data_IF_435098422523
#
_entry.id   IF_435098422523
#
_cell.length_a   1.000
_cell.length_b   1.000
_cell.length_c   1.000
_cell.angle_alpha   90.00
_cell.angle_beta   90.00
_cell.angle_gamma   90.00
#
_symmetry.space_group_name_H-M   'P 1'
#
loop_
_entity.id
_entity.type
_entity.pdbx_description
1 polymer ?
#
# COMPACT_ATOMS: atom_id res chain seq x y z
N UNK A 1 -9.53 -14.46 -13.28
CA UNK A 1 -10.08 -13.05 -12.52
C UNK A 1 -11.86 -13.23 -12.65
N UNK A 2 -12.05 -13.23 -14.32
CA UNK A 2 -13.45 -13.29 -14.05
C UNK A 2 -14.13 -14.85 -13.92
N UNK A 3 -13.22 -15.62 -14.17
CA UNK A 3 -13.55 -17.21 -13.92
C UNK A 3 -14.28 -17.77 -11.81
N UNK A 4 -13.04 -16.84 -11.48
CA UNK A 4 -13.53 -17.09 -9.85
C UNK A 4 -14.88 -16.43 -9.44
N UNK A 5 -14.97 -15.03 -10.08
CA UNK A 5 -16.09 -13.95 -9.45
C UNK A 5 -17.37 -15.06 -10.23
N UNK A 6 -17.69 -15.91 -11.45
CA UNK A 6 -18.86 -16.67 -12.20
C UNK A 6 -18.91 -17.52 -11.35
N UNK A 7 -17.84 -18.76 -10.80
CA UNK A 7 -17.93 -19.59 -9.84
C UNK A 7 -18.61 -18.89 -8.70
N UNK A 8 -18.23 -17.72 -8.21
CA UNK A 8 -18.95 -17.96 -6.62
C UNK A 8 -20.76 -17.21 -7.19
N UNK A 9 -20.56 -16.36 -7.73
CA UNK A 9 -21.77 -16.12 -8.51
C UNK A 9 -22.94 -17.11 -8.60
N UNK A 10 -22.31 -17.78 -9.32
CA UNK A 10 -23.58 -19.65 -9.80
C UNK A 10 -23.81 -19.68 -8.69
N UNK A 11 -22.94 -20.01 -7.37
CA UNK A 11 -23.25 -20.66 -6.36
C UNK A 11 -24.04 -20.14 -6.00
N UNK A 12 -23.76 -18.71 -5.34
CA UNK A 12 -25.07 -18.04 -4.32
C UNK A 12 -26.38 -17.78 -5.44
N UNK A 13 -26.35 -17.88 -6.89
CA UNK A 13 -27.42 -17.58 -7.09
C UNK A 13 -28.12 -19.66 -7.29
N UNK A 14 -27.56 -20.18 -6.86
CA UNK A 14 -28.01 -21.63 -6.93
C UNK A 14 -28.52 -21.69 -5.70
N UNK A 15 -28.29 -20.86 -4.02
CA UNK A 15 -28.75 -21.04 -3.08
C UNK A 15 -29.86 -20.07 -2.73
N UNK A 16 -30.21 -19.04 -3.54
CA UNK A 16 -31.27 -18.16 -3.51
C UNK A 16 -32.21 -18.94 -4.48
N UNK A 17 -31.96 -19.59 -5.55
CA UNK A 17 -33.09 -20.38 -6.45
C UNK A 17 -33.51 -21.20 -5.02
N UNK A 18 -32.47 -22.47 -4.69
CA UNK A 18 -33.26 -23.41 -3.88
C UNK A 18 -34.02 -23.15 -2.40
N UNK A 19 -33.74 -21.76 -1.81
CA UNK A 19 -34.13 -21.49 -0.61
C UNK A 19 -35.23 -20.37 -0.91
N UNK A 20 -36.16 -20.47 -2.23
CA UNK A 20 -37.11 -19.40 -2.25
C UNK A 20 -37.16 -18.04 -1.89
N UNK A 21 -35.72 -17.64 -1.71
CA UNK A 21 -35.70 -15.95 -1.29
C UNK A 21 -35.19 -15.56 -2.64
N UNK A 22 -36.33 -15.29 -3.51
CA UNK A 22 -35.98 -14.89 -4.97
C UNK A 22 -36.61 -13.46 -5.01
N UNK A 23 -37.25 -13.21 -4.08
CA UNK A 23 -37.04 -11.38 -3.74
C UNK A 23 -35.49 -11.05 -2.71
N UNK A 24 -34.77 -11.48 -2.83
CA UNK A 24 -33.67 -11.04 -2.30
C UNK A 24 -32.66 -11.09 -3.30
N UNK A 25 -33.02 -11.99 -4.68
CA UNK A 25 -32.50 -11.44 -5.44
C UNK A 25 -31.77 -10.22 -6.79
N UNK A 26 -33.14 -9.68 -6.43
CA UNK A 26 -32.73 -7.99 -6.80
C UNK A 26 -31.82 -7.64 -5.83
N UNK A 27 -31.83 -7.44 -4.43
CA UNK A 27 -30.89 -6.59 -3.82
C UNK A 27 -29.81 -7.47 -3.84
N UNK A 28 -29.44 -8.62 -3.73
CA UNK A 28 -28.00 -9.56 -4.60
C UNK A 28 -27.71 -8.74 -5.59
N UNK A 29 -28.25 -8.72 -6.73
CA UNK A 29 -27.78 -8.42 -8.52
C UNK A 29 -27.56 -7.20 -7.64
N UNK A 30 -27.91 -6.32 -7.39
CA UNK A 30 -27.32 -4.51 -7.25
C UNK A 30 -26.32 -4.02 -6.30
N UNK A 31 -25.87 -5.54 -5.63
CA UNK A 31 -24.95 -5.13 -4.60
C UNK A 31 -23.55 -5.62 -5.19
N UNK A 32 -24.14 -6.95 -6.20
CA UNK A 32 -23.23 -7.10 -7.17
C UNK A 32 -22.55 -6.46 -8.17
N UNK A 33 -23.34 -6.03 -8.51
CA UNK A 33 -23.13 -4.90 -9.61
C UNK A 33 -22.71 -3.67 -9.18
N UNK A 34 -23.47 -2.73 -8.43
CA UNK A 34 -22.94 -1.99 -7.96
C UNK A 34 -21.68 -1.69 -7.13
N UNK A 35 -21.23 -2.69 -5.87
CA UNK A 35 -20.43 -2.69 -5.02
C UNK A 35 -19.23 -3.64 -5.70
N UNK A 36 -19.85 -4.75 -5.79
CA UNK A 36 -18.50 -5.71 -6.04
C UNK A 36 -18.12 -6.20 -7.17
N UNK A 37 -18.66 -5.77 -8.48
CA UNK A 37 -17.88 -5.71 -9.88
C UNK A 37 -17.29 -4.33 -10.24
N UNK A 38 -17.58 -3.05 -9.43
CA UNK A 38 -17.15 -1.69 -9.61
C UNK A 38 -15.84 -1.86 -8.76
N UNK A 39 -15.49 -2.69 -7.49
CA UNK A 39 -14.51 -2.74 -7.17
C UNK A 39 -13.49 -3.35 -7.72
N UNK A 40 -13.56 -4.68 -8.16
CA UNK A 40 -13.34 -5.35 -8.81
C UNK A 40 -12.43 -5.13 -10.50
N UNK A 41 -13.53 -4.44 -10.70
CA UNK A 41 -12.92 -3.54 -12.19
C UNK A 41 -12.11 -2.52 -12.18
N UNK A 42 -12.14 -1.23 -10.61
CA UNK A 42 -11.45 -0.73 -10.42
C UNK A 42 -10.21 -1.39 -9.86
N UNK A 43 -9.61 -2.78 -9.06
CA UNK A 43 -8.93 -3.57 -8.96
C UNK A 43 -8.27 -3.94 -10.07
N UNK A 44 -8.65 -4.22 -11.26
CA UNK A 44 -8.56 -4.91 -12.01
C UNK A 44 -7.75 -3.88 -13.25
N UNK A 45 -8.73 -2.43 -13.68
CA UNK A 45 -7.95 -1.24 -14.48
C UNK A 45 -6.78 -0.72 -14.22
N UNK A 46 -6.95 -0.39 -12.35
CA UNK A 46 -5.40 -0.16 -11.71
C UNK A 46 -5.05 -1.69 -11.51
N UNK A 47 -4.12 -2.43 -12.42
CA UNK A 47 -3.42 -3.65 -12.18
C UNK A 47 -2.53 -2.63 -11.21
N UNK A 48 -1.56 -3.20 -10.17
CA UNK A 48 -0.90 -2.59 -8.98
C UNK A 48 0.47 -1.61 -9.42
N UNK A 49 0.24 -0.96 -10.36
CA UNK A 49 1.31 0.31 -10.92
C UNK A 49 1.10 1.50 -9.80
N UNK A 50 1.97 1.25 -8.55
CA UNK A 50 2.16 2.14 -7.73
C UNK A 50 2.31 3.44 -7.98
N UNK A 51 2.99 4.03 -9.72
CA UNK A 51 2.86 5.18 -10.09
C UNK A 51 2.42 4.68 -11.25
N UNK A 52 1.39 5.91 -12.03
CA UNK A 52 0.25 5.70 -13.30
C UNK A 52 -0.54 6.68 -12.90
N UNK A 53 -0.65 6.79 -14.36
CA UNK A 53 -2.07 7.26 -14.69
C UNK A 53 -2.66 5.93 -16.22
N UNK A 54 -3.89 5.77 -15.65
CA UNK A 54 -4.12 4.50 -16.29
C UNK A 54 -5.56 5.48 -17.37
N UNK A 55 -6.10 5.10 -18.62
CA UNK A 55 -6.67 5.95 -19.06
C UNK A 55 -8.22 5.25 -19.00
N UNK A 56 -9.13 5.65 -18.15
CA UNK A 56 -10.59 4.91 -17.83
C UNK A 56 -11.68 5.17 -19.52
N UNK A 57 -12.58 4.40 -19.68
CA UNK A 57 -13.72 5.29 -20.48
C UNK A 57 -14.93 5.22 -19.39
N UNK A 58 -15.04 6.76 -19.10
CA UNK A 58 -16.62 6.80 -18.77
C UNK A 58 -17.74 6.13 -19.57
N UNK A 59 -18.45 4.95 -19.00
CA UNK A 59 -19.61 4.91 -19.84
C UNK A 59 -20.84 4.79 -19.97
N UNK A 60 -20.50 6.31 -18.84
CA UNK A 60 -22.27 7.50 -18.81
C UNK A 60 -21.98 8.61 -20.19
N UNK A 61 -20.71 8.88 -20.33
CA UNK A 61 -20.40 9.93 -21.45
C UNK A 61 -19.61 9.24 -22.35
N UNK A 62 -19.56 8.12 -22.57
CA UNK A 62 -18.42 7.56 -23.42
C UNK A 62 -17.05 8.38 -23.78
N UNK A 63 -16.50 8.93 -22.96
CA UNK A 63 -15.84 10.02 -23.08
C UNK A 63 -14.29 9.35 -22.19
N UNK A 64 -12.96 9.38 -22.50
CA UNK A 64 -11.94 8.98 -21.66
C UNK A 64 -11.28 9.76 -20.79
N UNK A 65 -11.24 9.12 -19.34
CA UNK A 65 -11.00 10.07 -18.94
C UNK A 65 -9.74 9.35 -17.60
N UNK A 66 -8.73 9.98 -17.63
CA UNK A 66 -7.21 9.72 -17.14
C UNK A 66 -7.67 10.17 -15.23
N UNK A 67 -7.30 8.52 -15.20
CA UNK A 67 -7.37 8.42 -13.04
C UNK A 67 -6.13 7.73 -12.66
N UNK A 68 -5.98 8.57 -11.87
CA UNK A 68 -4.31 8.53 -11.13
C UNK A 68 -4.47 6.93 -10.34
N UNK A 69 -3.69 6.50 -10.80
CA UNK A 69 -3.63 5.18 -9.60
C UNK A 69 -2.88 5.34 -8.59
N UNK A 70 -3.25 3.80 -8.12
CA UNK A 70 -2.86 4.08 -6.30
C UNK A 70 -1.36 4.72 -5.78
N UNK A 71 -1.22 5.44 -4.48
CA UNK A 71 -0.15 5.76 -4.09
C UNK A 71 0.95 4.86 -3.87
N UNK A 72 2.10 5.41 -3.61
CA UNK A 72 3.09 4.24 -3.74
C UNK A 72 3.21 3.51 -2.20
N UNK A 73 2.70 4.63 -0.79
CA UNK A 73 2.46 4.50 0.31
C UNK A 73 1.73 2.90 0.35
N UNK A 74 0.20 3.04 -0.23
CA UNK A 74 -0.71 2.34 -0.51
C UNK A 74 -0.70 0.84 -1.22
N UNK A 75 0.20 1.15 -2.02
CA UNK A 75 1.11 -0.16 -2.79
C UNK A 75 2.13 -1.04 -1.88
N UNK A 76 2.85 -0.31 -1.19
CA UNK A 76 4.05 -0.72 -0.77
C UNK A 76 3.92 -0.47 0.45
N UNK A 77 3.45 -1.08 1.26
CA UNK A 77 3.17 -0.56 3.27
C UNK A 77 4.49 -0.52 3.89
N UNK A 78 4.95 -1.58 3.68
CA UNK A 78 6.54 -2.01 4.26
C UNK A 78 7.48 -1.81 3.56
N UNK A 79 7.69 -1.20 2.29
CA UNK A 79 8.76 0.13 1.71
C UNK A 79 9.17 0.82 2.99
N UNK A 80 10.16 0.71 3.90
CA UNK A 80 10.13 1.88 4.82
C UNK A 80 10.69 3.20 3.81
N UNK A 81 10.39 3.95 3.93
CA UNK A 81 10.22 5.22 3.37
C UNK A 81 11.61 5.72 3.05
N UNK A 82 12.66 5.88 1.90
CA UNK A 82 14.18 5.81 1.56
C UNK A 82 14.83 6.92 2.62
N UNK A 83 14.04 7.74 3.09
CA UNK A 83 14.32 8.85 3.93
C UNK A 83 14.56 8.11 5.22
N UNK A 84 13.25 7.84 5.82
CA UNK A 84 13.50 6.99 7.17
C UNK A 84 14.66 6.07 7.36
N UNK A 85 15.22 5.22 6.07
CA UNK A 85 16.44 5.02 6.43
C UNK A 85 17.67 5.54 6.28
N UNK A 86 17.75 6.48 5.37
CA UNK A 86 18.61 7.77 5.43
C UNK A 86 18.94 8.71 6.58
N UNK A 87 17.82 9.09 7.16
CA UNK A 87 17.83 9.25 8.87
C UNK A 87 18.30 8.35 10.01
N UNK A 88 17.77 7.15 9.95
CA UNK A 88 18.81 6.68 11.00
C UNK A 88 20.05 5.77 10.83
N UNK A 89 20.42 6.02 9.34
CA UNK A 89 22.16 5.81 8.63
C UNK A 89 23.17 7.61 9.42
N UNK A 90 22.11 8.56 8.92
CA UNK A 90 23.11 9.85 9.27
C UNK A 90 22.78 9.94 11.11
N UNK A 91 21.72 9.41 11.42
CA UNK A 91 21.63 9.21 13.31
C UNK A 91 22.59 8.30 13.75
N UNK A 92 22.98 7.14 13.29
CA UNK A 92 24.07 6.11 13.84
C UNK A 92 24.98 6.98 13.36
N UNK A 93 25.50 6.99 12.54
CA UNK A 93 26.79 7.88 12.23
C UNK A 93 27.89 8.74 12.91
N UNK A 94 26.51 10.19 12.91
CA UNK A 94 26.16 10.91 14.18
C UNK A 94 26.76 10.79 15.29
N UNK A 95 25.96 9.43 16.05
CA UNK A 95 26.46 9.23 17.24
C UNK A 95 27.82 8.19 17.83
N UNK A 96 28.08 7.35 16.75
CA UNK A 96 29.39 6.87 16.28
C UNK A 96 30.89 7.62 16.27
N UNK A 97 30.86 8.62 15.80
CA UNK A 97 31.30 10.15 15.58
C UNK A 97 31.43 10.73 16.95
N UNK A 98 30.52 11.16 17.66
CA UNK A 98 30.37 11.71 18.57
C UNK A 98 31.43 10.80 19.77
N UNK A 99 30.58 9.52 19.61
CA UNK A 99 31.48 8.55 20.50
C UNK A 99 32.95 8.66 20.63
N UNK A 100 33.20 8.42 19.33
CA UNK A 100 34.87 9.10 18.93
C UNK A 100 35.61 9.71 19.45
N UNK A 101 34.46 11.18 19.39
CA UNK A 101 35.37 12.13 20.13
C UNK A 101 35.34 12.35 21.33
N UNK A 102 34.19 11.78 22.00
CA UNK A 102 34.26 12.13 23.42
C UNK A 102 35.32 10.78 23.93
N UNK A 103 36.12 9.82 23.35
CA UNK A 103 37.15 8.97 23.85
C UNK A 103 38.19 9.67 23.75
N UNK A 104 38.19 10.45 22.31
CA UNK A 104 39.45 11.08 22.19
C UNK A 104 40.06 12.17 23.55
N UNK A 105 38.69 12.92 23.65
CA UNK A 105 39.08 13.71 24.52
C UNK A 105 39.52 13.47 26.04
N UNK A 106 38.81 12.24 26.80
CA UNK A 106 38.85 11.70 27.78
C UNK A 106 40.46 10.84 27.71
N UNK A 107 41.10 10.42 26.58
CA UNK A 107 42.27 10.29 26.51
C UNK A 107 43.56 11.13 26.96
N UNK A 108 43.05 12.01 26.36
CA UNK A 108 44.22 13.69 25.85
C UNK A 108 44.40 14.01 27.47
N UNK A 109 42.69 14.23 28.05
CA UNK A 109 43.00 14.79 29.55
C UNK A 109 43.61 13.36 30.46
N UNK A 110 43.40 12.44 30.56
CA UNK A 110 43.88 11.21 30.98
C UNK A 110 45.43 11.39 30.78
N UNK A 111 45.88 11.53 29.42
CA UNK A 111 47.38 11.43 29.54
C UNK A 111 48.33 12.66 30.20
N UNK A 112 47.32 13.94 29.53
CA UNK A 112 47.67 15.53 30.67
C UNK A 112 48.17 15.21 32.10
N UNK A 113 47.08 14.63 32.56
CA UNK A 113 47.33 14.05 33.79
C UNK A 113 48.55 13.28 34.62
N UNK A 114 48.66 12.12 33.63
CA UNK A 114 49.62 11.15 34.10
C UNK A 114 51.31 12.03 34.05
N UNK A 115 50.90 12.28 32.92
CA UNK A 115 52.33 13.65 32.63
C UNK A 115 52.70 14.89 33.74
N UNK A 116 52.04 15.06 34.14
CA UNK A 116 51.95 16.20 35.28
C UNK A 116 52.10 15.27 36.84
N UNK A 117 52.61 14.27 36.79
CA UNK A 117 52.46 13.38 38.17
C UNK A 117 53.67 12.73 38.21
#
# INVERSE_FOLDING_TARGET
>A
MVDLLTEKVDRVLRIIELNRTVADLPVFWDWLYEVKLKRLTHEAMCAPLCRGSTVVFNCSDCQEMNKHCWTTKKCFPSRLDMRESICLICGLATMSILIGCATLVFESKIRERNSRK
#
